data_IF_241790855572
#
_entry.id   IF_241790855572
#
_cell.length_a   1.000
_cell.length_b   1.000
_cell.length_c   1.000
_cell.angle_alpha   90.00
_cell.angle_beta   90.00
_cell.angle_gamma   90.00
#
_symmetry.space_group_name_H-M   'P 1'
#
loop_
_entity.id
_entity.type
_entity.pdbx_description
1 polymer ?
#
# COMPACT_ATOMS: atom_id res chain seq x y z
N UNK A 1 -27.94 -28.09 -0.32
CA UNK A 1 -28.46 -27.21 -0.08
C UNK A 1 -29.18 -27.80 1.01
N UNK A 2 -29.31 -27.04 2.68
CA UNK A 2 -29.73 -27.29 3.45
C UNK A 2 -31.14 -26.75 3.43
N UNK A 3 -32.06 -27.62 2.94
CA UNK A 3 -33.53 -27.29 3.25
C UNK A 3 -34.27 -27.30 4.59
N UNK A 4 -34.51 -26.77 5.13
CA UNK A 4 -35.17 -26.29 6.65
C UNK A 4 -36.43 -26.47 6.42
N UNK A 5 -36.87 -27.50 7.18
CA UNK A 5 -38.61 -27.76 6.99
C UNK A 5 -39.84 -27.42 8.48
N UNK A 6 -40.46 -27.13 8.35
CA UNK A 6 -41.28 -27.04 9.50
C UNK A 6 -42.31 -28.39 9.97
N UNK A 7 -41.68 -28.90 11.20
CA UNK A 7 -42.96 -30.21 11.23
C UNK A 7 -43.66 -29.52 12.53
N UNK A 8 -44.95 -29.51 12.49
CA UNK A 8 -46.10 -29.42 13.54
C UNK A 8 -45.96 -30.23 13.91
N UNK A 9 -45.65 -30.03 15.71
CA UNK A 9 -46.00 -31.45 16.73
C UNK A 9 -47.72 -30.93 17.02
N UNK A 10 -47.97 -31.70 18.11
CA UNK A 10 -49.33 -31.95 18.44
C UNK A 10 -49.88 -31.14 19.60
N UNK A 11 -48.49 -30.87 20.34
CA UNK A 11 -48.62 -29.08 21.69
C UNK A 11 -48.78 -27.92 20.58
N UNK A 12 -48.88 -28.05 19.21
CA UNK A 12 -49.15 -26.71 18.41
C UNK A 12 -48.30 -25.92 17.71
N UNK A 13 -46.39 -26.64 18.26
CA UNK A 13 -45.17 -25.99 18.23
C UNK A 13 -45.10 -26.46 16.85
N UNK A 14 -44.20 -25.79 16.03
CA UNK A 14 -43.47 -25.93 14.66
C UNK A 14 -41.74 -26.22 14.76
N UNK A 15 -41.70 -27.12 14.80
CA UNK A 15 -40.13 -27.82 15.14
C UNK A 15 -39.22 -27.45 13.92
N UNK A 16 -38.34 -26.53 13.43
CA UNK A 16 -38.00 -26.64 12.24
C UNK A 16 -36.64 -28.02 12.57
N UNK A 17 -36.90 -28.81 11.11
CA UNK A 17 -36.12 -29.87 11.34
C UNK A 17 -34.85 -29.89 9.63
N UNK A 18 -34.22 -29.98 9.68
CA UNK A 18 -32.99 -30.41 8.70
C UNK A 18 -33.70 -31.80 7.84
N UNK A 19 -33.16 -31.28 6.38
CA UNK A 19 -33.10 -32.74 5.90
C UNK A 19 -32.56 -33.72 6.30
N UNK A 20 -31.85 -33.42 7.13
CA UNK A 20 -30.11 -34.48 7.20
C UNK A 20 -30.80 -35.25 8.30
N UNK A 21 -31.70 -34.96 9.22
CA UNK A 21 -32.43 -35.43 10.37
C UNK A 21 -33.54 -36.21 10.09
N UNK A 22 -34.00 -36.16 8.71
CA UNK A 22 -35.21 -37.39 8.24
C UNK A 22 -34.66 -38.73 8.66
N UNK A 23 -35.69 -39.08 10.03
CA UNK A 23 -35.76 -40.94 10.19
C UNK A 23 -35.26 -40.52 11.94
N UNK A 24 -34.73 -39.62 12.02
CA UNK A 24 -33.98 -38.84 13.56
C UNK A 24 -35.22 -39.31 14.77
N UNK A 25 -34.64 -39.10 15.83
CA UNK A 25 -35.87 -38.85 17.15
C UNK A 25 -35.32 -37.81 17.72
N UNK A 26 -36.29 -36.85 17.29
CA UNK A 26 -36.40 -35.23 18.34
C UNK A 26 -37.12 -35.59 19.48
N UNK A 27 -36.66 -34.68 20.83
CA UNK A 27 -37.38 -34.25 21.75
C UNK A 27 -38.05 -32.78 21.12
N UNK A 28 -39.08 -32.78 21.70
CA UNK A 28 -39.98 -31.64 21.33
C UNK A 28 -39.84 -30.72 22.46
N UNK A 29 -40.06 -29.62 22.89
CA UNK A 29 -39.92 -28.36 23.84
C UNK A 29 -40.86 -29.57 25.00
N UNK A 30 -42.26 -29.91 24.39
CA UNK A 30 -43.18 -30.58 25.48
C UNK A 30 -43.02 -31.65 25.78
N UNK A 31 -41.55 -31.82 25.72
CA UNK A 31 -41.00 -33.60 26.56
C UNK A 31 -41.09 -34.68 25.89
N UNK A 32 -41.64 -34.28 24.30
CA UNK A 32 -42.53 -35.66 23.93
C UNK A 32 -41.61 -36.37 22.97
N UNK A 33 -41.21 -37.46 22.68
CA UNK A 33 -40.15 -37.83 21.44
C UNK A 33 -41.10 -37.70 20.28
N UNK A 34 -40.56 -37.22 19.23
CA UNK A 34 -41.47 -37.35 18.02
C UNK A 34 -40.11 -37.89 17.16
N UNK A 35 -40.68 -38.81 16.18
CA UNK A 35 -40.07 -39.42 15.40
C UNK A 35 -40.39 -38.63 13.69
N UNK A 36 -39.18 -38.24 13.37
CA UNK A 36 -38.91 -37.55 12.21
C UNK A 36 -39.33 -38.10 11.18
N UNK A 37 -40.17 -38.07 10.50
CA UNK A 37 -40.56 -38.70 9.38
C UNK A 37 -39.58 -39.06 7.86
N UNK A 38 -40.04 -39.54 7.33
CA UNK A 38 -39.03 -40.00 6.21
C UNK A 38 -38.84 -38.92 5.31
N UNK A 39 -38.00 -38.85 4.52
CA UNK A 39 -37.25 -37.70 3.51
C UNK A 39 -38.49 -37.46 2.57
N UNK A 40 -39.27 -38.33 2.29
CA UNK A 40 -40.33 -38.10 1.33
C UNK A 40 -41.42 -37.74 1.79
N UNK A 41 -41.67 -37.77 3.21
CA UNK A 41 -42.95 -36.84 3.70
C UNK A 41 -42.62 -35.43 4.22
N UNK A 42 -41.46 -35.44 4.44
CA UNK A 42 -40.46 -33.96 5.06
C UNK A 42 -40.98 -33.09 3.56
N UNK A 43 -40.74 -33.55 2.43
CA UNK A 43 -40.89 -32.82 1.01
C UNK A 43 -42.22 -32.20 1.42
N UNK A 44 -43.46 -32.98 1.59
CA UNK A 44 -44.47 -32.45 1.65
C UNK A 44 -45.07 -31.72 2.25
N UNK A 45 -44.12 -31.46 3.76
CA UNK A 45 -44.09 -30.63 4.72
C UNK A 45 -44.13 -28.92 4.36
N UNK A 46 -44.65 -28.09 4.59
CA UNK A 46 -44.08 -26.59 4.12
C UNK A 46 -42.24 -26.14 4.02
N UNK A 47 -41.95 -25.84 3.62
CA UNK A 47 -40.57 -25.49 3.45
C UNK A 47 -40.70 -24.17 4.64
N UNK A 48 -39.43 -24.73 5.38
CA UNK A 48 -39.31 -23.03 6.24
C UNK A 48 -38.70 -22.00 4.83
N UNK A 49 -39.37 -21.09 5.34
CA UNK A 49 -38.78 -19.65 3.91
C UNK A 49 -37.58 -19.75 4.62
N UNK A 50 -37.04 -19.47 3.00
CA UNK A 50 -35.69 -19.61 3.30
C UNK A 50 -34.70 -18.57 4.01
N UNK A 51 -33.98 -18.93 4.91
CA UNK A 51 -33.14 -17.75 5.76
C UNK A 51 -32.61 -16.73 4.62
N UNK A 52 -33.41 -15.70 4.34
CA UNK A 52 -33.37 -14.22 3.80
C UNK A 52 -32.30 -13.42 4.37
N UNK A 53 -31.63 -13.94 5.48
CA UNK A 53 -30.34 -12.92 6.19
C UNK A 53 -29.20 -14.45 6.14
N UNK A 54 -28.88 -14.29 4.85
CA UNK A 54 -27.42 -14.18 4.42
C UNK A 54 -26.61 -12.87 5.62
N UNK A 55 -25.18 -13.72 5.90
CA UNK A 55 -24.63 -12.03 7.09
C UNK A 55 -24.59 -10.96 6.44
N UNK A 56 -25.84 -9.91 7.05
CA UNK A 56 -26.18 -8.95 6.61
C UNK A 56 -24.62 -8.20 6.03
N UNK A 57 -24.59 -8.14 5.05
CA UNK A 57 -23.01 -7.84 4.38
C UNK A 57 -23.41 -6.31 3.96
N UNK A 58 -23.88 -5.79 5.34
CA UNK A 58 -24.49 -4.22 4.80
C UNK A 58 -23.43 -3.30 3.35
N UNK A 59 -23.99 -3.66 2.32
CA UNK A 59 -23.17 -3.31 1.40
C UNK A 59 -22.42 -1.51 1.91
N UNK A 60 -21.00 -1.92 1.97
CA UNK A 60 -20.44 -0.28 2.80
C UNK A 60 -20.41 0.48 1.50
N UNK A 61 -21.13 0.95 1.50
CA UNK A 61 -21.88 2.70 0.36
C UNK A 61 -20.67 3.70 0.98
N UNK A 62 -19.78 3.45 0.04
CA UNK A 62 -18.68 4.61 -0.11
C UNK A 62 -19.13 5.53 -0.48
N UNK A 63 -19.15 6.62 0.08
CA UNK A 63 -19.09 8.02 -0.33
C UNK A 63 -18.14 8.19 -1.20
N UNK A 64 -18.87 9.26 -1.95
CA UNK A 64 -17.56 9.45 -3.44
C UNK A 64 -16.29 10.60 -2.98
N UNK A 65 -16.79 10.71 -1.42
CA UNK A 65 -15.59 11.42 -1.33
C UNK A 65 -14.69 10.22 -0.49
N UNK A 66 -14.46 9.36 0.05
CA UNK A 66 -13.98 8.45 0.12
C UNK A 66 -13.53 7.74 -0.32
N UNK A 67 -14.24 7.27 -2.32
CA UNK A 67 -13.56 6.51 -2.97
C UNK A 67 -12.41 7.91 -3.57
N UNK A 68 -12.74 9.21 -3.39
CA UNK A 68 -11.80 10.04 -3.89
C UNK A 68 -10.52 9.99 -3.40
N UNK A 69 -10.85 10.48 -1.59
CA UNK A 69 -9.47 10.31 -0.73
C UNK A 69 -8.56 8.88 -0.94
N UNK A 70 -9.48 7.66 -0.83
CA UNK A 70 -8.31 6.58 -0.84
C UNK A 70 -7.69 6.75 -2.14
N UNK A 71 -8.32 6.73 -3.26
CA UNK A 71 -7.71 6.59 -4.92
C UNK A 71 -6.41 7.92 -4.72
N UNK A 72 -7.04 8.49 -4.73
CA UNK A 72 -6.18 10.09 -4.39
C UNK A 72 -4.82 10.03 -3.32
N UNK A 73 -4.94 9.39 -2.24
CA UNK A 73 -4.26 8.82 -1.12
C UNK A 73 -2.90 7.62 -1.66
N UNK A 74 -3.90 6.34 -2.38
CA UNK A 74 -2.90 5.57 -2.47
C UNK A 74 -1.88 5.99 -3.83
N UNK A 75 -2.40 6.67 -5.16
CA UNK A 75 -1.76 6.70 -6.02
C UNK A 75 -0.73 7.77 -5.82
N UNK A 76 -0.81 8.77 -4.86
CA UNK A 76 0.38 9.61 -4.30
C UNK A 76 1.29 8.80 -3.51
N UNK A 77 1.12 7.39 -3.07
CA UNK A 77 1.75 7.18 -2.05
C UNK A 77 2.14 5.91 -2.80
N UNK A 78 1.66 5.56 -4.27
CA UNK A 78 2.69 4.47 -5.07
C UNK A 78 3.11 5.39 -5.67
N UNK A 79 3.38 6.56 -6.59
CA UNK A 79 4.25 7.42 -7.05
C UNK A 79 5.30 8.19 -5.99
N UNK A 80 4.84 8.62 -4.77
CA UNK A 80 6.30 8.41 -4.39
C UNK A 80 6.96 7.52 -3.99
N UNK A 81 6.27 6.96 -3.55
CA UNK A 81 7.21 5.59 -2.95
C UNK A 81 8.33 5.41 -4.52
N UNK A 82 7.85 5.43 -5.39
CA UNK A 82 8.77 5.22 -7.26
C UNK A 82 9.79 6.08 -7.18
N UNK A 83 9.41 7.39 -6.76
CA UNK A 83 10.00 8.61 -6.64
C UNK A 83 11.43 8.28 -5.91
N UNK A 84 10.73 7.82 -4.28
CA UNK A 84 12.17 7.53 -3.58
C UNK A 84 12.79 6.44 -4.18
N UNK A 85 12.56 5.30 -4.32
CA UNK A 85 13.84 3.68 -5.84
C UNK A 85 13.95 4.95 -6.21
N UNK A 86 13.83 5.76 -7.24
CA UNK A 86 14.17 6.15 -8.31
C UNK A 86 15.61 7.33 -7.95
N UNK A 87 15.33 8.24 -7.10
CA UNK A 87 15.90 9.47 -6.07
C UNK A 87 17.14 8.42 -5.58
N UNK A 88 16.77 7.04 -4.54
CA UNK A 88 17.90 6.45 -4.29
C UNK A 88 18.58 5.59 -4.88
N UNK A 89 18.26 5.32 -6.08
CA UNK A 89 19.22 4.39 -6.96
C UNK A 89 20.02 5.52 -7.65
N UNK A 90 19.30 6.84 -8.48
CA UNK A 90 20.70 8.08 -8.80
C UNK A 90 21.40 8.24 -7.88
N UNK A 91 21.09 8.74 -6.26
CA UNK A 91 21.99 8.56 -5.37
C UNK A 91 22.76 7.66 -5.56
N UNK A 92 22.77 6.44 -5.36
CA UNK A 92 23.92 5.44 -5.12
C UNK A 92 24.86 5.26 -6.58
N UNK A 93 24.59 5.98 -7.80
CA UNK A 93 26.05 5.84 -8.61
C UNK A 93 26.49 7.50 -8.25
N UNK A 94 26.24 8.47 -7.49
CA UNK A 94 27.54 9.38 -7.15
C UNK A 94 28.08 9.21 -5.97
N UNK A 95 29.46 8.87 -6.77
CA UNK A 95 30.79 8.97 -5.72
C UNK A 95 30.85 10.79 -5.26
N UNK A 96 30.49 10.50 -3.47
CA UNK A 96 30.78 11.32 -3.14
C UNK A 96 31.66 11.28 -1.94
N UNK A 97 32.68 10.32 -1.97
CA UNK A 97 33.87 10.18 -1.55
C UNK A 97 35.07 10.84 -1.65
N UNK A 98 35.21 11.35 -3.12
CA UNK A 98 36.57 12.23 -3.56
C UNK A 98 36.40 13.53 -2.54
N UNK A 99 36.90 13.91 -1.65
CA UNK A 99 37.41 14.87 -1.08
C UNK A 99 38.78 16.13 -1.56
N UNK A 100 38.93 17.05 -1.19
CA UNK A 100 39.91 17.64 -1.87
C UNK A 100 41.22 17.02 -1.78
N UNK A 101 41.32 16.73 -0.36
CA UNK A 101 42.88 16.30 0.14
C UNK A 101 42.96 14.58 -0.59
N UNK A 102 41.69 13.95 -0.65
CA UNK A 102 42.27 12.62 -1.95
C UNK A 102 42.30 12.75 -3.24
N UNK A 103 41.62 13.68 -3.78
CA UNK A 103 42.45 14.65 -5.10
C UNK A 103 43.79 15.01 -4.76
N UNK A 104 44.01 15.42 -3.81
CA UNK A 104 45.20 16.28 -3.95
C UNK A 104 46.20 15.10 -3.63
N UNK A 105 45.95 14.22 -2.95
CA UNK A 105 46.74 12.61 -3.09
C UNK A 105 46.98 11.87 -4.32
N UNK A 106 46.05 11.71 -4.92
CA UNK A 106 46.34 11.24 -6.18
C UNK A 106 46.82 12.05 -7.01
N UNK A 107 46.67 13.09 -7.05
CA UNK A 107 47.83 14.04 -8.05
C UNK A 107 49.18 14.10 -7.49
N UNK A 108 49.39 14.19 -6.20
CA UNK A 108 50.74 14.36 -5.37
C UNK A 108 51.69 12.68 -5.97
N UNK A 109 50.92 11.96 -5.49
CA UNK A 109 51.30 10.11 -6.23
C UNK A 109 51.59 10.17 -7.83
N UNK A 110 50.58 11.00 -8.92
CA UNK A 110 50.86 11.21 -10.42
C UNK A 110 51.88 11.75 -10.68
N UNK A 111 52.17 12.96 -9.91
CA UNK A 111 53.39 13.66 -9.68
C UNK A 111 54.52 13.05 -9.55
N UNK A 112 54.77 12.30 -8.18
CA UNK A 112 55.63 11.63 -7.99
C UNK A 112 55.92 10.17 -8.87
N UNK A 113 55.34 9.40 -9.64
CA UNK A 113 55.61 8.45 -10.83
C UNK A 113 55.94 9.35 -11.87
N UNK A 114 56.08 10.42 -12.32
CA UNK A 114 56.64 11.30 -13.55
C UNK A 114 57.83 11.36 -13.28
N UNK A 115 58.60 11.54 -14.82
CA UNK A 115 60.31 11.45 -14.79
C UNK A 115 60.44 13.27 -14.49
N UNK A 116 61.70 13.95 -14.00
CA UNK A 116 61.83 15.57 -13.84
C UNK A 116 61.91 16.09 -14.97
N UNK A 117 62.17 15.26 -16.01
CA UNK A 117 61.72 16.21 -17.67
C UNK A 117 60.52 16.52 -17.78
N UNK A 118 58.94 15.09 -17.72
CA UNK A 118 57.62 15.31 -17.63
C UNK A 118 57.10 16.38 -16.55
N UNK A 119 58.03 16.52 -15.30
CA UNK A 119 57.40 17.55 -14.34
C UNK A 119 57.52 18.65 -14.72
N UNK A 120 58.90 19.17 -15.73
CA UNK A 120 59.36 20.57 -16.37
C UNK A 120 58.18 21.12 -17.28
N UNK A 121 58.00 19.88 -18.37
CA UNK A 121 57.26 19.95 -19.50
C UNK A 121 55.76 20.71 -19.06
N UNK A 122 55.25 20.05 -17.64
CA UNK A 122 53.79 19.98 -17.20
C UNK A 122 53.57 21.62 -16.44
N UNK A 123 55.03 22.01 -15.98
CA UNK A 123 54.84 23.64 -15.39
C UNK A 123 55.39 24.36 -16.15
N UNK A 124 56.09 24.15 -17.73
CA UNK A 124 56.17 25.21 -19.05
C UNK A 124 54.75 25.28 -19.82
N UNK A 125 53.66 24.36 -19.60
CA UNK A 125 52.77 23.95 -19.78
C UNK A 125 51.46 25.03 -19.14
N UNK A 126 51.84 24.77 -17.91
CA UNK A 126 51.22 25.60 -17.22
C UNK A 126 51.23 26.85 -17.08
N UNK A 127 52.57 27.11 -17.10
CA UNK A 127 52.98 28.69 -17.04
C UNK A 127 53.10 29.39 -18.57
N UNK A 128 52.59 28.62 -19.25
CA UNK A 128 52.63 29.48 -20.68
C UNK A 128 51.37 29.62 -21.25
N UNK A 129 50.48 28.56 -20.90
CA UNK A 129 48.99 28.64 -21.10
C UNK A 129 47.66 29.38 -19.81
N UNK A 130 48.25 29.16 -18.73
CA UNK A 130 47.77 29.54 -17.86
C UNK A 130 46.89 28.43 -16.92
N UNK A 131 46.61 28.75 -15.67
CA UNK A 131 45.89 27.76 -15.12
C UNK A 131 44.25 27.30 -15.34
N UNK A 132 43.85 28.39 -15.95
CA UNK A 132 42.44 28.57 -16.58
C UNK A 132 42.53 27.38 -17.33
N UNK A 133 43.19 27.37 -18.10
CA UNK A 133 43.47 26.74 -19.75
C UNK A 133 43.79 25.13 -19.59
N UNK A 134 44.71 24.86 -18.32
CA UNK A 134 45.05 23.34 -18.10
C UNK A 134 44.36 22.89 -17.14
N UNK A 135 43.53 23.68 -16.41
CA UNK A 135 42.51 22.81 -15.75
C UNK A 135 41.13 22.67 -16.17
N UNK A 136 40.72 23.65 -17.50
CA UNK A 136 39.33 23.74 -17.85
C UNK A 136 38.61 24.26 -16.59
N UNK A 137 37.59 25.13 -17.38
CA UNK A 137 36.62 25.94 -16.76
C UNK A 137 35.37 24.77 -16.03
N UNK A 138 35.63 23.38 -16.06
CA UNK A 138 35.49 22.30 -15.66
C UNK A 138 35.13 22.75 -14.41
N UNK A 139 33.88 22.77 -13.53
CA UNK A 139 33.19 22.58 -12.24
C UNK A 139 34.04 21.30 -11.67
N UNK A 140 34.90 20.78 -11.15
CA UNK A 140 35.25 19.82 -9.74
C UNK A 140 33.79 18.73 -9.80
N UNK A 141 33.66 17.61 -10.69
CA UNK A 141 32.69 17.13 -10.44
C UNK A 141 32.37 16.52 -8.90
N UNK A 142 33.41 16.63 -7.97
CA UNK A 142 33.16 16.32 -6.71
C UNK A 142 31.98 17.00 -6.06
N UNK A 143 32.10 18.77 -6.78
CA UNK A 143 31.50 19.97 -6.47
C UNK A 143 30.24 20.09 -6.52
N UNK A 144 29.89 19.00 -7.76
CA UNK A 144 28.59 18.60 -8.83
C UNK A 144 27.68 17.94 -8.04
N UNK A 145 28.13 16.81 -7.79
CA UNK A 145 27.87 15.55 -7.36
C UNK A 145 27.73 15.31 -5.87
N UNK A 146 28.33 16.74 -4.66
CA UNK A 146 27.88 16.81 -3.60
C UNK A 146 26.81 17.53 -3.67
N UNK A 147 26.72 18.45 -4.40
CA UNK A 147 25.34 19.40 -4.89
C UNK A 147 24.15 18.54 -4.79
N UNK A 148 24.35 17.90 -6.10
CA UNK A 148 22.89 16.35 -6.63
C UNK A 148 23.27 15.80 -5.73
N UNK A 149 23.73 15.05 -4.84
CA UNK A 149 23.33 14.54 -3.89
C UNK A 149 22.83 15.02 -2.50
N UNK A 150 22.79 16.37 -3.05
CA UNK A 150 22.20 16.84 -1.18
C UNK A 150 20.74 17.39 -1.75
N UNK A 151 20.30 17.32 -3.06
CA UNK A 151 19.53 17.82 -3.94
C UNK A 151 18.30 16.71 -3.74
N UNK A 152 19.13 15.25 -3.93
CA UNK A 152 18.69 14.13 -3.75
C UNK A 152 18.09 13.72 -2.88
N UNK A 153 18.99 14.17 -1.95
CA UNK A 153 18.64 13.90 -0.60
C UNK A 153 17.67 14.04 -0.12
N UNK A 154 17.23 15.50 -0.32
CA UNK A 154 15.92 16.23 0.38
C UNK A 154 14.77 15.73 -0.56
N UNK A 155 14.79 15.64 -2.12
CA UNK A 155 14.07 15.06 -2.75
C UNK A 155 13.22 14.13 -2.10
N UNK A 156 14.11 13.05 -1.66
CA UNK A 156 14.09 11.82 -0.93
C UNK A 156 13.00 12.23 0.29
N UNK A 157 13.50 13.47 0.96
CA UNK A 157 12.96 13.60 2.56
C UNK A 157 11.61 14.13 1.94
N UNK A 158 11.22 14.52 1.42
CA UNK A 158 9.86 15.60 0.64
C UNK A 158 9.09 14.34 0.19
N UNK A 159 9.24 13.52 -0.46
CA UNK A 159 8.47 11.50 -1.45
C UNK A 159 8.50 11.31 -0.06
N UNK A 160 9.02 11.40 0.85
CA UNK A 160 8.94 10.48 2.02
C UNK A 160 7.92 10.73 3.11
N UNK A 161 7.89 12.35 3.50
CA UNK A 161 6.51 13.06 3.67
C UNK A 161 5.07 13.07 3.29
N UNK A 162 5.33 13.18 1.44
CA UNK A 162 4.13 12.97 1.12
C UNK A 162 3.37 11.58 0.75
N UNK A 163 4.84 10.30 1.30
CA UNK A 163 4.14 8.73 0.80
C UNK A 163 2.85 9.15 2.65
N UNK A 164 3.52 9.49 3.73
CA UNK A 164 2.72 9.52 5.53
C UNK A 164 1.51 9.89 4.65
N UNK A 165 1.41 11.54 4.09
CA UNK A 165 0.55 11.97 4.14
C UNK A 165 -0.52 11.36 3.06
N UNK A 166 -0.66 10.22 2.49
CA UNK A 166 -0.74 9.55 0.83
C UNK A 166 -1.73 8.55 2.08
N UNK A 167 -0.92 7.83 3.20
CA UNK A 167 -1.27 6.73 3.97
C UNK A 167 -2.39 7.36 4.63
N UNK A 168 -2.12 8.45 5.25
CA UNK A 168 -2.79 9.36 6.20
C UNK A 168 -4.19 9.45 5.66
N UNK A 169 -4.37 9.49 4.52
CA UNK A 169 -5.54 10.11 3.47
C UNK A 169 -6.06 8.49 3.49
N UNK A 170 -5.48 7.62 3.10
CA UNK A 170 -6.08 6.14 3.01
C UNK A 170 -6.56 5.53 4.06
N UNK A 171 -6.00 5.40 5.29
CA UNK A 171 -6.70 5.07 6.31
C UNK A 171 -7.76 5.69 6.53
N UNK A 172 -7.47 7.12 6.94
CA UNK A 172 -8.67 7.93 7.37
C UNK A 172 -9.70 7.44 6.71
N UNK A 173 -9.95 7.33 4.98
CA UNK A 173 -10.78 6.80 3.96
C UNK A 173 -11.20 5.52 4.52
N UNK A 174 -10.42 4.90 4.71
CA UNK A 174 -10.65 3.54 5.48
C UNK A 174 -11.38 3.07 6.82
N UNK A 175 -11.53 3.61 8.05
CA UNK A 175 -11.95 4.16 9.33
C UNK A 175 -13.09 5.10 9.09
N UNK A 176 -13.17 6.34 8.35
CA UNK A 176 -14.62 6.87 8.20
C UNK A 176 -15.62 5.84 7.62
N UNK A 177 -16.05 5.55 8.65
CA UNK A 177 -17.61 4.80 8.22
C UNK A 177 -18.57 5.39 7.41
N UNK A 178 -19.35 4.83 6.53
CA UNK A 178 -20.39 5.15 5.72
C UNK A 178 -21.18 6.39 6.47
N UNK A 179 -21.24 7.33 6.17
CA UNK A 179 -21.70 8.75 6.84
C UNK A 179 -23.16 8.40 6.10
N UNK A 180 -24.10 8.05 6.46
CA UNK A 180 -25.39 7.67 5.99
C UNK A 180 -26.35 9.01 5.94
N UNK A 181 -26.39 9.27 4.57
CA UNK A 181 -27.22 10.80 4.84
C UNK A 181 -28.52 10.67 5.07
N UNK A 182 -29.06 10.74 6.02
CA UNK A 182 -30.79 10.80 6.38
C UNK A 182 -31.68 12.12 5.35
N UNK A 183 -32.03 11.38 4.28
CA UNK A 183 -33.05 11.85 3.38
C UNK A 183 -33.72 12.72 4.78
N UNK A 184 -33.98 13.74 4.55
CA UNK A 184 -34.55 14.46 5.28
C UNK A 184 -35.91 14.91 4.27
N UNK A 185 -36.66 14.01 4.62
CA UNK A 185 -38.48 13.79 4.46
C UNK A 185 -38.67 15.14 4.62
N UNK A 186 -39.22 16.41 3.79
CA UNK A 186 -39.76 17.24 3.83
C UNK A 186 -41.20 17.04 3.40
N UNK A 187 -41.67 16.68 4.53
CA UNK A 187 -43.41 16.84 4.55
C UNK A 187 -43.30 18.44 4.00
N UNK A 188 -44.39 18.57 2.81
CA UNK A 188 -45.46 19.40 2.01
C UNK A 188 -46.33 18.64 1.70
#
# INVERSE_FOLDING_TARGET
MPQQYLMPCDCGVKITVTASQAGDQLVCECGKNLDVPSFTELRQLEPAAAPTDGPDHKRRNWSRVQALLFTCGLLTAVVASGGIGFATYLRSQIDTTDTIETIADDYLKFLDQRSPTELLEIWGNIRNKGLTEVRGLEVPEYIVNQQNYKRLTQAIYLASGAVVIGIVMTITSLLAGPRHKSGSARAN
#
